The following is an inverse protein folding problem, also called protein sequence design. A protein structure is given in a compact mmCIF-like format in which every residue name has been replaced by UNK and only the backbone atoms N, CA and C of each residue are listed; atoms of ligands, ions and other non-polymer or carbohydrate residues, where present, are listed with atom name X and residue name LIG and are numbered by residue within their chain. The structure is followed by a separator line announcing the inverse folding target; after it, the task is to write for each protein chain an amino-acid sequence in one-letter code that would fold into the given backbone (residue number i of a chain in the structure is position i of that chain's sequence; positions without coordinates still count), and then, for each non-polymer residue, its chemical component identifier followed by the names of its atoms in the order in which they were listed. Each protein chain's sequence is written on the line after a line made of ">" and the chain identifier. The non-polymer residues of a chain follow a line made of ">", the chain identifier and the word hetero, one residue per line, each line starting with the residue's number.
data_IF_053688229334
#
_entry.id   IF_053688229334
#
_cell.length_a   1.000
_cell.length_b   1.000
_cell.length_c   1.000
_cell.angle_alpha   90.00
_cell.angle_beta   90.00
_cell.angle_gamma   90.00
#
_symmetry.space_group_name_H-M   'P 1'
#
loop_
_entity.id
_entity.type
_entity.pdbx_description
1 polymer ?
#
# COMPACT_ATOMS: atom_id res chain seq x y z
N UNK A 1 36.09 -23.24 -11.61
CA UNK A 1 36.08 -21.85 -13.20
C UNK A 1 35.65 -20.24 -12.94
N UNK A 2 36.21 -19.53 -11.99
CA UNK A 2 35.72 -18.30 -11.96
C UNK A 2 35.90 -17.40 -13.73
N UNK A 3 34.87 -17.03 -13.56
CA UNK A 3 34.83 -15.69 -14.26
C UNK A 3 34.54 -14.67 -13.99
N UNK A 4 35.75 -13.49 -13.54
CA UNK A 4 35.68 -12.04 -13.58
C UNK A 4 35.31 -11.30 -14.44
N UNK A 5 34.19 -10.29 -14.14
CA UNK A 5 33.98 -9.35 -15.58
C UNK A 5 34.25 -8.10 -15.02
N UNK A 6 35.18 -7.10 -14.65
CA UNK A 6 35.38 -5.90 -13.78
C UNK A 6 35.25 -5.00 -15.40
N UNK A 7 33.89 -4.19 -14.85
CA UNK A 7 32.87 -2.70 -15.73
C UNK A 7 33.71 -1.78 -15.36
N UNK A 8 34.70 -0.52 -16.07
CA UNK A 8 35.22 -0.06 -15.86
C UNK A 8 33.93 1.55 -15.61
N UNK A 9 35.02 2.48 -14.77
CA UNK A 9 34.04 3.83 -14.50
C UNK A 9 34.26 4.13 -15.34
N UNK A 10 33.28 5.70 -15.71
CA UNK A 10 33.31 6.73 -16.94
C UNK A 10 32.79 7.71 -16.02
N UNK A 11 33.30 8.86 -15.77
CA UNK A 11 33.35 9.94 -15.36
C UNK A 11 33.38 11.12 -16.22
N UNK A 12 32.29 11.72 -15.96
CA UNK A 12 32.40 12.69 -17.21
C UNK A 12 31.88 14.15 -16.03
N UNK A 13 32.42 14.84 -15.85
CA UNK A 13 32.61 16.19 -15.38
C UNK A 13 31.98 17.34 -16.78
N UNK A 14 31.12 17.64 -16.20
CA UNK A 14 31.26 19.21 -17.85
C UNK A 14 30.95 20.05 -16.48
N UNK A 15 31.51 20.80 -16.38
CA UNK A 15 31.67 22.90 -15.71
C UNK A 15 30.67 23.50 -16.73
N UNK A 16 30.14 24.06 -16.28
CA UNK A 16 29.77 25.62 -17.28
C UNK A 16 29.32 26.41 -16.31
N UNK A 17 30.00 27.61 -15.79
CA UNK A 17 30.13 28.76 -15.90
C UNK A 17 29.39 29.60 -16.62
N UNK A 18 28.45 30.88 -16.34
CA UNK A 18 28.53 31.79 -16.84
C UNK A 18 27.69 33.06 -15.73
N UNK A 19 28.38 34.03 -16.07
CA UNK A 19 28.29 35.06 -15.56
C UNK A 19 27.16 36.03 -16.35
N UNK A 20 26.57 37.40 -15.80
CA UNK A 20 25.97 38.65 -16.46
C UNK A 20 25.00 39.10 -15.74
N UNK A 21 25.30 39.83 -14.64
CA UNK A 21 25.22 41.25 -14.91
C UNK A 21 23.48 42.18 -14.90
N UNK A 22 23.89 42.73 -13.74
CA UNK A 22 23.07 43.52 -12.94
C UNK A 22 22.63 44.64 -13.75
N UNK A 23 20.64 44.99 -13.73
CA UNK A 23 20.36 46.45 -14.09
C UNK A 23 19.51 46.56 -12.90
N UNK A 24 19.12 47.72 -12.57
CA UNK A 24 18.34 48.60 -11.52
C UNK A 24 17.66 49.44 -12.34
N UNK A 25 16.05 48.86 -11.74
CA UNK A 25 15.09 50.29 -12.22
C UNK A 25 14.07 50.09 -11.04
N UNK A 26 14.18 51.48 -9.83
CA UNK A 26 13.00 51.77 -8.92
C UNK A 26 12.07 52.33 -9.53
N UNK A 27 10.56 52.28 -8.64
CA UNK A 27 9.23 51.46 -8.24
C UNK A 27 8.17 51.93 -8.75
N UNK A 28 6.98 51.27 -9.24
CA UNK A 28 5.85 51.30 -9.14
C UNK A 28 5.37 50.62 -8.59
N UNK A 29 4.22 51.22 -7.85
CA UNK A 29 3.17 50.55 -6.65
C UNK A 29 2.01 49.74 -7.90
N UNK A 30 1.92 48.71 -7.33
CA UNK A 30 0.94 47.59 -7.55
C UNK A 30 0.47 47.02 -6.24
N UNK A 31 -0.68 46.88 -6.32
CA UNK A 31 -1.64 45.89 -5.78
C UNK A 31 -1.40 44.23 -5.70
N UNK A 32 -1.25 44.63 -4.50
CA UNK A 32 -1.22 43.25 -3.74
C UNK A 32 -2.27 41.82 -3.74
N UNK A 33 -2.13 41.35 -5.15
CA UNK A 33 -3.03 40.06 -5.30
C UNK A 33 -2.47 39.40 -4.47
N UNK A 34 -2.77 38.42 -3.64
CA UNK A 34 -2.45 37.36 -2.70
C UNK A 34 -2.42 36.18 -3.86
N UNK A 35 -1.09 36.10 -4.25
CA UNK A 35 -0.64 34.78 -5.17
C UNK A 35 -0.86 33.49 -4.16
N UNK A 36 -1.95 32.57 -4.32
CA UNK A 36 -1.94 31.65 -3.47
C UNK A 36 -0.68 30.41 -3.79
N UNK A 37 -0.22 29.88 -3.41
CA UNK A 37 1.00 29.10 -3.17
C UNK A 37 0.25 28.29 -4.20
N UNK A 38 0.74 27.90 -5.64
CA UNK A 38 0.68 26.61 -6.42
C UNK A 38 1.07 25.58 -5.91
N UNK A 39 0.74 25.05 -4.84
CA UNK A 39 0.95 23.82 -4.90
C UNK A 39 1.37 22.67 -5.83
N UNK A 40 2.68 23.22 -6.60
CA UNK A 40 2.89 21.94 -7.73
C UNK A 40 2.50 21.03 -6.99
N UNK A 41 1.66 20.18 -7.86
CA UNK A 41 1.43 18.73 -7.54
C UNK A 41 2.45 17.71 -7.87
N UNK A 42 3.01 17.23 -6.62
CA UNK A 42 4.25 16.72 -6.66
C UNK A 42 3.63 14.96 -7.02
N UNK A 43 4.54 14.62 -8.19
CA UNK A 43 5.00 13.15 -9.03
C UNK A 43 4.11 11.64 -7.79
N UNK A 44 3.14 11.47 -8.44
CA UNK A 44 3.31 10.21 -8.57
C UNK A 44 3.75 9.81 -6.92
N UNK A 45 2.90 9.68 -5.57
CA UNK A 45 2.65 9.18 -4.43
C UNK A 45 2.37 8.03 -4.40
N UNK A 46 2.67 6.57 -4.49
CA UNK A 46 2.09 5.45 -4.88
C UNK A 46 1.39 5.33 -3.78
N UNK A 47 0.46 5.25 -3.28
CA UNK A 47 -1.01 4.99 -2.65
C UNK A 47 -0.65 4.34 -1.68
N UNK A 48 -0.53 4.14 -0.31
CA UNK A 48 -0.40 3.43 0.83
C UNK A 48 -1.18 2.40 0.75
N UNK A 49 -0.67 1.31 0.96
CA UNK A 49 -1.39 -0.17 1.27
C UNK A 49 -1.97 -0.32 2.46
N UNK A 50 -3.59 0.01 2.38
CA UNK A 50 -4.65 0.17 3.91
C UNK A 50 -5.15 -1.38 3.96
N UNK A 51 -5.55 -1.93 5.24
CA UNK A 51 -6.44 -3.08 5.41
C UNK A 51 -7.72 -2.50 6.70
N UNK A 52 -8.47 -2.99 6.53
CA UNK A 52 -9.53 -2.80 6.92
C UNK A 52 -10.20 -4.30 7.51
N UNK A 53 -10.38 -3.99 9.03
CA UNK A 53 -11.24 -5.05 9.38
C UNK A 53 -12.80 -4.79 9.09
N UNK A 54 -13.12 -6.04 8.67
CA UNK A 54 -14.57 -5.89 8.34
C UNK A 54 -15.35 -7.00 9.15
N UNK A 55 -16.21 -5.86 10.37
CA UNK A 55 -16.81 -6.98 10.99
C UNK A 55 -18.09 -5.92 11.48
N UNK A 56 -18.22 -4.72 10.60
CA UNK A 56 -19.35 -3.59 10.98
C UNK A 56 -20.39 -3.90 9.84
N UNK A 57 -21.54 -3.55 10.23
CA UNK A 57 -22.96 -3.41 9.64
C UNK A 57 -23.36 -2.17 9.66
N UNK A 58 -23.58 -1.06 8.98
CA UNK A 58 -24.31 0.33 8.94
C UNK A 58 -23.19 1.06 10.25
N UNK A 59 -21.91 0.58 9.94
CA UNK A 59 -20.95 1.95 10.70
C UNK A 59 -19.69 1.83 10.17
N UNK A 60 -18.25 3.15 9.73
CA UNK A 60 -17.04 2.74 9.42
C UNK A 60 -16.51 1.22 10.04
N UNK A 61 -15.70 0.82 9.50
CA UNK A 61 -14.92 -0.33 9.75
C UNK A 61 -13.05 0.40 10.05
N UNK A 62 -13.02 -0.56 11.26
CA UNK A 62 -11.15 0.13 11.78
C UNK A 62 -10.93 -0.28 10.23
N UNK A 63 -9.84 0.48 10.23
CA UNK A 63 -8.90 1.00 9.06
C UNK A 63 -7.08 1.68 9.61
N UNK A 64 -6.66 0.84 8.84
CA UNK A 64 -5.00 1.54 9.06
C UNK A 64 -4.45 1.35 8.00
N UNK A 65 -2.85 1.83 7.64
CA UNK A 65 -1.99 1.73 6.83
C UNK A 65 -0.88 1.30 6.77
N UNK A 66 -0.10 0.18 6.21
CA UNK A 66 0.98 -0.64 6.41
C UNK A 66 2.25 0.24 6.41
N UNK A 67 3.24 0.08 6.91
CA UNK A 67 4.28 0.35 6.49
C UNK A 67 5.14 -0.28 5.50
N UNK A 68 6.00 0.20 5.10
CA UNK A 68 6.75 -0.52 3.65
C UNK A 68 7.29 -1.79 4.29
N UNK A 69 7.91 -1.99 5.66
CA UNK A 69 8.08 -3.19 5.94
C UNK A 69 7.14 -3.97 6.26
N UNK A 70 5.68 -3.30 6.58
CA UNK A 70 4.58 -4.42 6.62
C UNK A 70 3.84 -5.68 5.41
N UNK A 71 4.56 -4.32 4.18
CA UNK A 71 3.73 -4.15 3.23
C UNK A 71 4.90 -5.76 2.41
N UNK A 72 6.59 -5.23 2.47
CA UNK A 72 7.13 -6.16 2.23
C UNK A 72 6.64 -7.50 2.63
N UNK A 73 6.59 -8.32 4.00
CA UNK A 73 5.83 -9.21 4.71
C UNK A 73 4.96 -9.86 4.34
N UNK A 74 3.59 -9.02 3.61
CA UNK A 74 2.41 -9.12 3.57
C UNK A 74 2.87 -9.71 2.08
N UNK A 75 4.08 -9.03 0.93
CA UNK A 75 4.12 -9.54 -0.04
C UNK A 75 4.38 -11.12 -0.27
N UNK A 76 5.65 -11.30 0.97
CA UNK A 76 6.04 -12.51 1.15
C UNK A 76 4.98 -13.70 1.72
N UNK A 77 3.89 -13.14 2.16
CA UNK A 77 3.05 -14.45 2.76
C UNK A 77 1.88 -14.69 1.51
N UNK A 78 2.20 -13.55 0.43
CA UNK A 78 1.00 -14.05 -0.68
C UNK A 78 1.68 -14.42 -1.77
N UNK A 79 2.84 -15.42 -1.57
CA UNK A 79 3.89 -15.76 -2.50
C UNK A 79 3.39 -17.56 -2.71
N UNK A 80 3.39 -17.97 -3.78
CA UNK A 80 2.85 -19.79 -3.26
C UNK A 80 2.13 -20.21 -2.88
N UNK A 81 0.68 -19.53 -2.99
CA UNK A 81 -0.34 -20.09 -2.57
C UNK A 81 -0.97 -21.02 -3.11
N UNK A 82 -1.36 -22.28 -2.34
CA UNK A 82 -1.99 -23.20 -2.98
C UNK A 82 -3.36 -22.91 -2.71
N UNK A 83 -3.79 -22.81 -4.77
CA UNK A 83 -5.37 -22.82 -5.24
C UNK A 83 -6.47 -23.56 -4.77
N UNK A 84 -7.30 -22.86 -3.96
CA UNK A 84 -8.64 -23.69 -3.98
C UNK A 84 -9.52 -23.63 -5.35
N UNK A 85 -10.46 -24.90 -5.13
CA UNK A 85 -11.35 -25.02 -6.46
C UNK A 85 -12.21 -24.33 -6.31
N UNK A 86 -12.83 -23.94 -5.13
CA UNK A 86 -14.12 -22.87 -4.73
C UNK A 86 -13.74 -21.46 -4.28
N UNK A 87 -14.32 -20.53 -4.81
CA UNK A 87 -14.42 -19.25 -4.21
C UNK A 87 -15.73 -19.32 -2.68
N UNK A 88 -15.48 -19.47 -1.62
CA UNK A 88 -16.33 -19.50 -1.03
C UNK A 88 -17.15 -18.01 -0.64
N UNK A 89 -18.56 -17.94 -0.42
CA UNK A 89 -19.26 -16.84 -0.50
C UNK A 89 -18.38 -16.25 1.61
N UNK A 90 -19.03 -15.21 1.50
CA UNK A 90 -18.44 -14.42 2.27
C UNK A 90 -20.03 -13.73 2.96
N UNK A 91 -20.72 -13.96 3.23
CA UNK A 91 -22.23 -13.36 3.71
C UNK A 91 -22.44 -13.82 4.70
N UNK A 92 -21.35 -13.64 5.87
CA UNK A 92 -21.93 -13.59 7.50
C UNK A 92 -21.90 -12.78 8.29
N UNK A 93 -22.93 -12.54 8.76
CA UNK A 93 -23.02 -11.46 10.22
C UNK A 93 -21.61 -11.28 10.56
N UNK A 94 -21.30 -10.11 11.39
CA UNK A 94 -20.48 -10.28 12.32
C UNK A 94 -18.77 -10.34 11.68
N UNK A 95 -18.29 -10.79 12.00
CA UNK A 95 -16.73 -11.12 11.52
C UNK A 95 -16.13 -11.53 9.94
N UNK A 96 -16.29 -10.45 9.16
CA UNK A 96 -16.17 -10.95 7.53
C UNK A 96 -14.39 -11.69 7.22
N UNK A 97 -13.22 -10.59 8.18
CA UNK A 97 -12.38 -11.22 7.84
C UNK A 97 -11.34 -9.42 7.48
N UNK A 98 -10.21 -9.82 6.79
CA UNK A 98 -9.51 -8.60 6.15
C UNK A 98 -9.89 -8.32 4.79
N UNK A 99 -10.09 -6.80 4.79
CA UNK A 99 -9.79 -6.45 3.07
C UNK A 99 -8.99 -5.17 3.09
N UNK A 100 -7.55 -5.81 2.37
CA UNK A 100 -6.80 -4.71 2.04
C UNK A 100 -6.96 -4.48 0.94
N UNK A 101 -6.77 -3.35 0.42
CA UNK A 101 -5.97 -2.83 -0.71
C UNK A 101 -5.13 -1.81 -1.21
N UNK A 102 -4.95 -2.18 -1.80
CA UNK A 102 -3.54 -1.71 -2.92
C UNK A 102 -3.85 -0.96 -4.28
N UNK A 103 -4.27 0.11 -3.96
CA UNK A 103 -4.32 1.35 -5.30
C UNK A 103 -3.20 1.87 -5.70
N UNK A 104 -1.98 1.70 -5.02
CA UNK A 104 -0.85 2.33 -5.23
C UNK A 104 -0.08 0.81 -6.47
N UNK A 105 -0.91 -0.01 -6.71
CA UNK A 105 -0.45 -1.79 -7.37
C UNK A 105 1.33 -1.99 -7.04
N UNK A 106 1.51 -1.96 -5.77
CA UNK A 106 2.50 -2.29 -5.02
C UNK A 106 3.00 -4.01 -5.98
N UNK A 107 3.87 -4.10 -6.53
CA UNK A 107 4.19 -5.60 -7.08
C UNK A 107 3.71 -7.01 -5.80
N UNK A 108 3.40 -7.75 -6.55
CA UNK A 108 3.41 -9.12 -5.60
C UNK A 108 1.77 -9.37 -4.52
N UNK A 109 0.99 -8.06 -4.61
CA UNK A 109 -0.06 -7.71 -4.16
C UNK A 109 -1.08 -7.34 -4.84
N UNK A 110 -2.27 -8.14 -5.04
CA UNK A 110 -3.72 -7.80 -5.57
C UNK A 110 -4.12 -6.60 -5.76
N UNK A 111 -4.76 -5.69 -6.01
CA UNK A 111 -5.32 -4.55 -5.81
C UNK A 111 -6.38 -4.53 -4.77
N UNK A 112 -6.95 -5.87 -4.70
CA UNK A 112 -7.80 -5.75 -3.41
C UNK A 112 -7.33 -7.46 -2.85
N UNK A 113 -7.49 -7.43 -2.00
CA UNK A 113 -7.13 -9.06 -1.02
C UNK A 113 -8.11 -9.17 -0.25
N UNK A 114 -8.99 -10.15 0.33
CA UNK A 114 -9.80 -10.75 1.56
C UNK A 114 -9.05 -11.70 1.95
N UNK A 115 -9.01 -11.46 3.23
CA UNK A 115 -8.66 -12.87 3.77
C UNK A 115 -9.32 -13.03 4.97
N UNK A 116 -10.24 -14.44 4.94
CA UNK A 116 -11.35 -14.78 6.39
C UNK A 116 -11.09 -16.27 6.12
N UNK A 117 -11.26 -16.98 7.76
CA UNK A 117 -11.24 -17.86 8.04
C UNK A 117 -10.05 -18.95 7.20
N UNK A 118 -9.07 -18.35 6.98
CA UNK A 118 -7.99 -19.50 6.43
C UNK A 118 -7.71 -19.83 5.36
N UNK A 119 -8.80 -18.30 4.60
CA UNK A 119 -9.04 -18.57 3.08
C UNK A 119 -8.50 -17.01 2.48
N UNK A 120 -7.57 -17.13 1.26
CA UNK A 120 -7.09 -15.70 0.98
C UNK A 120 -8.03 -15.94 -0.36
N UNK A 121 -9.20 -14.46 -0.53
CA UNK A 121 -9.65 -14.35 -2.07
C UNK A 121 -9.48 -13.08 -2.46
N UNK A 122 -8.44 -13.42 -3.60
CA UNK A 122 -7.79 -12.18 -4.51
C UNK A 122 -9.03 -12.36 -6.14
N UNK A 123 -9.81 -11.00 -6.34
CA UNK A 123 -10.40 -10.56 -7.29
C UNK A 123 -9.26 -9.81 -8.22
N UNK A 124 -9.42 -10.61 -9.53
CA UNK A 124 -8.19 -9.73 -11.05
C UNK A 124 -9.22 -10.29 -12.30
N UNK A 125 -9.03 -9.22 -12.69
CA UNK A 125 -9.48 -8.86 -14.23
C UNK A 125 -11.14 -9.57 -14.51
N UNK A 126 -12.37 -9.66 -13.20
CA UNK A 126 -13.51 -10.23 -13.55
C UNK A 126 -13.43 -11.31 -13.09
N UNK A 127 -12.22 -12.41 -12.75
CA UNK A 127 -12.22 -13.52 -11.89
C UNK A 127 -11.35 -13.28 -10.84
N UNK A 128 -12.23 -14.19 -9.90
CA UNK A 128 -12.15 -14.20 -8.27
C UNK A 128 -11.38 -15.64 -8.07
N UNK A 129 -10.45 -15.35 -7.72
CA UNK A 129 -9.24 -16.81 -7.34
C UNK A 129 -9.56 -16.99 -5.23
N UNK A 130 -9.41 -18.09 -5.36
CA UNK A 130 -9.73 -18.44 -3.65
C UNK A 130 -8.24 -19.43 -3.51
N UNK A 131 -7.44 -19.23 -2.49
CA UNK A 131 -6.28 -19.63 -1.63
C UNK A 131 -6.23 -20.05 -0.82
N UNK A 132 -5.55 -21.06 0.17
CA UNK A 132 -5.08 -21.64 1.04
C UNK A 132 -4.31 -20.78 1.72
N UNK A 133 -4.73 -19.72 3.01
CA UNK A 133 -3.66 -19.43 4.15
C UNK A 133 -2.65 -20.31 4.79
N UNK A 134 -1.59 -20.67 3.75
CA UNK A 134 -0.28 -21.39 4.16
C UNK A 134 0.18 -20.62 4.80
N UNK A 135 0.70 -19.15 5.25
CA UNK A 135 1.47 -18.40 5.51
C UNK A 135 0.68 -17.31 7.08
N UNK A 136 -0.05 -18.48 7.55
CA UNK A 136 -0.76 -17.59 8.31
C UNK A 136 -1.06 -16.17 8.24
N UNK A 137 -1.60 -15.54 7.28
CA UNK A 137 -1.63 -14.23 6.93
C UNK A 137 -2.63 -13.36 7.91
N UNK A 138 -3.97 -14.03 7.75
CA UNK A 138 -4.90 -13.63 9.23
C UNK A 138 -4.82 -13.38 10.71
N UNK A 139 -3.65 -14.45 10.86
CA UNK A 139 -3.05 -14.49 12.19
C UNK A 139 -2.39 -13.29 12.63
N UNK A 140 -1.17 -12.86 11.11
CA UNK A 140 -0.29 -11.77 11.32
C UNK A 140 -1.24 -10.74 11.22
N UNK A 141 -2.49 -10.35 10.70
CA UNK A 141 -3.58 -9.66 9.92
C UNK A 141 -4.44 -9.16 11.29
N UNK A 142 -5.16 -10.17 12.71
CA UNK A 142 -5.36 -10.21 13.83
C UNK A 142 -4.33 -9.37 14.92
N UNK A 143 -2.67 -9.64 14.79
CA UNK A 143 -1.84 -9.57 15.44
C UNK A 143 -1.66 -7.61 14.94
N UNK A 144 -1.93 -7.72 13.60
CA UNK A 144 -1.70 -6.37 13.65
C UNK A 144 -2.80 -5.47 14.11
N UNK A 145 -4.64 -5.76 13.95
CA UNK A 145 -5.74 -5.41 14.69
C UNK A 145 -5.49 -5.06 15.95
N UNK A 146 -5.08 -6.38 16.84
CA UNK A 146 -4.66 -5.73 18.07
C UNK A 146 -3.67 -4.55 18.46
N UNK A 147 -2.63 -4.39 17.90
CA UNK A 147 -1.70 -3.33 18.20
C UNK A 147 -2.16 -2.05 17.66
N UNK A 148 -3.21 -2.16 16.76
CA UNK A 148 -3.95 -0.87 16.26
C UNK A 148 -4.99 -0.28 17.17
N UNK A 149 -5.27 -1.33 18.47
CA UNK A 149 -6.36 -1.01 19.40
C UNK A 149 -7.47 -1.48 19.27
N UNK A 150 -7.66 -3.07 18.25
CA UNK A 150 -8.76 -3.48 17.97
C UNK A 150 -9.35 -4.63 18.99
N UNK A 151 -8.14 -4.75 19.59
CA UNK A 151 -8.41 -6.31 20.60
C UNK A 151 -9.89 -6.44 21.12
N UNK A 152 -10.63 -5.46 21.54
CA UNK A 152 -11.81 -5.88 21.81
C UNK A 152 -12.97 -6.15 20.97
N UNK A 153 -12.78 -5.39 20.03
CA UNK A 153 -13.29 -5.75 18.94
C UNK A 153 -13.14 -7.04 17.84
N UNK A 154 -12.27 -7.43 18.13
CA UNK A 154 -11.84 -8.86 17.88
C UNK A 154 -12.61 -10.10 18.52
N UNK A 155 -12.39 -9.90 20.41
CA UNK A 155 -13.00 -10.31 20.78
C UNK A 155 -14.12 -10.74 20.87
N UNK A 156 -14.69 -9.45 20.84
CA UNK A 156 -16.36 -9.27 20.58
C UNK A 156 -17.07 -10.54 19.44
N UNK A 157 -15.97 -10.73 18.12
CA UNK A 157 -16.63 -11.62 17.30
C UNK A 157 -16.01 -12.92 16.94
N UNK A 158 -15.32 -13.28 18.52
CA UNK A 158 -14.47 -14.79 18.49
C UNK A 158 -12.70 -14.81 17.82
N UNK A 159 -12.26 -13.81 17.95
CA UNK A 159 -10.81 -13.68 17.18
C UNK A 159 -9.74 -13.50 18.31
#
# INVERSE_FOLDING_TARGET
>A
MPIKGAFLTLIVLLSCVACGSAESNKPAASTTTPTQPITTGTSGATQPVTVELDVYSGRPNPTWTLTAHEVAELAQRLQKLATLPTVPSVDNLGYRGFLLRNPGTVPGIGTEVRVYNGIIIIPDQGRTSAYKDSHALEQWLIAQARAHGQGDTLKAVGK
#
